data_IF_315320092258
#
_entry.id   IF_315320092258
#
_cell.length_a   1.000
_cell.length_b   1.000
_cell.length_c   1.000
_cell.angle_alpha   90.00
_cell.angle_beta   90.00
_cell.angle_gamma   90.00
#
_symmetry.space_group_name_H-M   'P 1'
#
loop_
_entity.id
_entity.type
_entity.pdbx_description
1 polymer ?
#
# COMPACT_ATOMS: atom_id res chain seq x y z
N UNK A 1 29.34 -11.43 2.44
CA UNK A 1 28.68 -11.21 1.16
C UNK A 1 28.66 -9.48 1.24
N UNK A 2 28.44 -8.75 0.41
CA UNK A 2 28.07 -7.44 0.65
C UNK A 2 26.83 -7.00 0.67
N UNK A 3 26.48 -5.80 0.81
CA UNK A 3 25.50 -5.54 1.46
C UNK A 3 24.16 -4.77 0.44
N UNK A 4 23.10 -5.63 0.22
CA UNK A 4 22.47 -5.90 -0.78
C UNK A 4 21.80 -4.56 -0.92
N UNK A 5 21.08 -3.84 -2.42
CA UNK A 5 20.89 -2.74 -2.95
C UNK A 5 19.05 -3.18 -3.08
N UNK A 6 18.19 -2.67 -2.79
CA UNK A 6 16.69 -2.89 -2.61
C UNK A 6 16.02 -1.66 -3.67
N UNK A 7 15.23 -1.67 -4.33
CA UNK A 7 14.35 -0.89 -5.39
C UNK A 7 13.60 -0.33 -4.45
N UNK A 8 13.29 -0.86 -3.33
CA UNK A 8 11.80 -0.41 -2.84
C UNK A 8 12.94 -0.32 -1.33
N UNK A 9 12.09 0.70 -0.22
CA UNK A 9 12.32 0.28 1.17
C UNK A 9 12.41 -1.17 1.86
N UNK A 10 13.46 -1.66 2.03
CA UNK A 10 13.37 -3.05 3.08
C UNK A 10 12.57 -2.76 4.12
N UNK A 11 12.74 -3.86 4.73
CA UNK A 11 11.03 -4.44 5.69
C UNK A 11 12.23 -4.03 7.42
N UNK A 12 12.04 -3.29 7.86
CA UNK A 12 12.93 -3.04 9.44
C UNK A 12 12.44 -4.37 10.39
N UNK A 13 13.53 -4.45 10.91
CA UNK A 13 12.70 -5.77 12.12
C UNK A 13 12.07 -5.40 12.70
N UNK A 14 11.16 -5.87 12.70
CA UNK A 14 9.82 -5.68 13.74
C UNK A 14 10.16 -5.26 15.52
N UNK A 15 11.22 -5.44 15.56
CA UNK A 15 12.04 -5.11 17.06
C UNK A 15 12.63 -3.81 17.15
N UNK A 16 12.24 -3.27 15.90
CA UNK A 16 13.42 -1.87 15.88
C UNK A 16 12.39 -0.83 16.25
N UNK A 17 13.06 -0.26 17.34
CA UNK A 17 12.24 1.00 17.93
C UNK A 17 12.87 2.33 16.83
N UNK A 18 12.11 2.73 15.81
CA UNK A 18 12.34 3.89 14.91
C UNK A 18 11.20 4.45 15.42
N UNK A 19 11.25 5.82 15.31
CA UNK A 19 10.44 7.59 15.38
C UNK A 19 10.36 7.97 14.55
N UNK A 20 9.84 8.94 14.62
CA UNK A 20 9.57 9.86 13.21
C UNK A 20 10.00 11.20 13.81
N UNK A 21 11.00 11.82 13.00
CA UNK A 21 11.53 13.11 13.25
C UNK A 21 10.65 14.10 12.75
N UNK A 22 10.37 15.78 12.89
CA UNK A 22 9.94 16.77 12.59
C UNK A 22 9.53 16.82 11.09
N UNK A 23 10.13 15.73 10.37
CA UNK A 23 10.14 16.31 8.58
C UNK A 23 9.57 14.62 8.75
N UNK A 24 9.22 14.01 9.28
CA UNK A 24 8.48 12.24 9.66
C UNK A 24 9.34 11.42 8.37
N UNK A 25 10.45 11.60 8.87
CA UNK A 25 11.54 10.93 8.31
C UNK A 25 11.81 9.85 9.72
N UNK A 26 12.04 8.53 8.90
CA UNK A 26 12.64 7.35 10.10
C UNK A 26 14.00 7.58 10.77
N UNK A 27 14.40 7.57 12.12
CA UNK A 27 15.09 7.86 12.80
C UNK A 27 15.38 6.60 14.21
N UNK A 28 16.36 5.80 14.51
CA UNK A 28 16.69 5.52 16.00
C UNK A 28 17.65 6.47 16.15
N UNK A 29 17.03 6.03 17.92
CA UNK A 29 18.03 6.75 18.59
C UNK A 29 19.23 6.17 18.90
N UNK A 30 20.31 6.68 19.05
CA UNK A 30 21.73 5.95 19.12
C UNK A 30 22.93 6.89 20.06
N UNK A 31 22.82 6.08 21.53
CA UNK A 31 23.65 6.64 22.42
C UNK A 31 22.87 8.40 22.12
N UNK A 32 21.64 9.04 22.06
CA UNK A 32 20.86 10.17 22.55
C UNK A 32 20.75 11.15 20.83
N UNK A 33 21.17 10.33 20.35
CA UNK A 33 21.72 11.17 18.85
C UNK A 33 20.41 10.37 17.73
N UNK A 34 19.48 11.23 17.13
CA UNK A 34 18.92 10.71 16.25
C UNK A 34 19.75 10.08 14.82
N UNK A 35 19.66 9.11 14.70
CA UNK A 35 20.66 8.26 13.13
C UNK A 35 19.13 8.24 12.10
N UNK A 36 19.39 8.39 11.16
CA UNK A 36 18.42 8.19 9.80
C UNK A 36 18.24 6.66 9.42
N UNK A 37 17.56 6.02 9.34
CA UNK A 37 17.27 4.66 9.10
C UNK A 37 16.90 4.53 7.54
N UNK A 38 17.36 3.78 6.75
CA UNK A 38 17.13 3.63 5.50
C UNK A 38 16.23 2.10 5.62
N UNK A 39 14.74 2.15 5.37
CA UNK A 39 14.08 1.12 4.84
C UNK A 39 12.43 1.89 5.73
N UNK A 40 11.76 0.89 5.92
CA UNK A 40 10.33 1.01 5.91
C UNK A 40 9.58 0.05 7.44
N UNK A 41 8.82 0.03 8.20
CA UNK A 41 7.93 -0.62 9.11
C UNK A 41 7.98 -2.10 8.33
N UNK A 42 7.62 -2.93 8.89
CA UNK A 42 7.89 -4.49 8.10
C UNK A 42 6.76 -4.34 7.81
N UNK A 43 5.12 -4.32 8.25
CA UNK A 43 4.20 -3.99 7.97
C UNK A 43 3.69 -2.95 6.77
N UNK A 44 4.46 -2.10 6.28
CA UNK A 44 4.13 -1.15 5.00
C UNK A 44 5.01 -1.26 4.21
N UNK A 45 6.06 -2.32 4.34
CA UNK A 45 7.33 -3.14 3.00
C UNK A 45 6.03 -3.56 2.28
N UNK A 46 6.61 -3.47 1.05
CA UNK A 46 5.94 -3.94 -0.30
C UNK A 46 6.53 -5.63 0.15
N UNK A 47 7.68 -5.78 0.29
CA UNK A 47 8.17 -7.31 0.52
C UNK A 47 7.31 -8.24 1.61
N UNK A 48 6.72 -7.27 2.37
CA UNK A 48 5.80 -7.83 3.37
C UNK A 48 4.32 -8.27 2.81
N UNK A 49 4.31 -7.22 1.87
CA UNK A 49 2.85 -7.95 1.34
C UNK A 49 2.66 -8.52 0.55
N UNK A 50 3.89 -8.44 -0.22
CA UNK A 50 4.01 -9.56 -1.49
C UNK A 50 3.95 -11.16 -0.60
N UNK A 51 4.49 -11.10 0.37
CA UNK A 51 4.69 -12.53 1.38
C UNK A 51 3.36 -12.82 1.60
N UNK A 52 2.02 -11.54 2.38
CA UNK A 52 1.48 -12.28 2.84
C UNK A 52 0.15 -12.21 1.66
N UNK A 53 0.11 -11.56 0.46
CA UNK A 53 -0.55 -11.72 -0.61
C UNK A 53 -0.53 -13.11 -1.04
N UNK A 54 0.89 -13.86 -1.01
CA UNK A 54 1.01 -14.90 -1.37
C UNK A 54 0.61 -15.80 -0.54
N UNK A 55 0.40 -15.84 0.78
CA UNK A 55 -0.28 -16.64 1.98
C UNK A 55 -1.66 -16.67 1.33
N UNK A 56 -2.26 -15.70 0.99
CA UNK A 56 -4.04 -15.85 0.38
C UNK A 56 -4.31 -16.57 -0.82
N UNK A 57 -3.07 -16.88 -1.54
CA UNK A 57 -3.08 -18.11 -2.73
C UNK A 57 -3.64 -19.24 -1.95
N UNK A 58 -4.76 -20.13 -2.54
CA UNK A 58 -4.90 -21.04 -2.32
C UNK A 58 -4.36 -22.15 -3.16
N UNK A 59 -3.99 -22.08 -4.11
CA UNK A 59 -3.35 -22.75 -5.59
C UNK A 59 -2.00 -22.80 -3.99
N UNK A 60 -1.05 -21.91 -4.22
CA UNK A 60 0.43 -21.81 -3.59
C UNK A 60 0.15 -22.78 -2.61
N UNK A 61 -1.02 -22.82 -1.30
CA UNK A 61 -1.31 -23.69 -0.29
C UNK A 61 -1.20 -25.22 -0.77
N UNK A 62 -2.13 -25.38 -1.44
CA UNK A 62 -1.87 -26.64 -1.86
C UNK A 62 -0.60 -27.15 -2.74
N UNK A 63 0.25 -26.37 -3.29
CA UNK A 63 1.41 -26.72 -3.60
C UNK A 63 2.68 -26.51 -2.44
N UNK A 64 2.42 -25.98 -1.51
CA UNK A 64 3.11 -26.21 -0.20
C UNK A 64 2.87 -27.72 0.20
N UNK A 65 1.64 -28.38 0.78
CA UNK A 65 0.99 -29.07 0.76
C UNK A 65 1.77 -30.50 -0.09
N UNK A 66 1.68 -30.55 -1.00
CA UNK A 66 2.43 -31.47 -2.63
C UNK A 66 4.28 -30.96 -2.74
N UNK A 67 4.56 -30.39 -2.01
CA UNK A 67 6.12 -30.42 -2.09
C UNK A 67 6.65 -29.52 -3.47
N UNK A 68 5.34 -28.41 -3.56
CA UNK A 68 5.88 -27.39 -5.06
C UNK A 68 5.20 -27.68 -5.89
N UNK A 69 4.32 -29.14 -6.16
CA UNK A 69 3.64 -29.39 -7.83
C UNK A 69 2.68 -28.69 -7.66
N UNK A 70 2.78 -27.93 -8.92
CA UNK A 70 2.36 -27.37 -9.59
C UNK A 70 2.54 -25.97 -9.35
N UNK A 71 3.63 -25.45 -8.56
CA UNK A 71 4.07 -24.22 -8.49
C UNK A 71 5.61 -24.18 -8.51
N UNK A 72 6.26 -24.87 -8.75
CA UNK A 72 7.91 -25.12 -8.39
C UNK A 72 8.20 -24.31 -8.36
N UNK A 73 8.47 -23.58 -9.37
CA UNK A 73 9.26 -22.33 -9.72
C UNK A 73 9.16 -21.25 -8.37
N UNK A 74 7.84 -20.86 -8.05
CA UNK A 74 7.59 -20.09 -6.53
C UNK A 74 7.83 -20.71 -5.71
N UNK A 75 7.74 -21.78 -5.27
CA UNK A 75 8.23 -22.61 -4.07
C UNK A 75 10.01 -23.26 -3.56
N UNK A 76 10.32 -23.31 -5.11
CA UNK A 76 11.87 -23.92 -4.93
C UNK A 76 12.01 -22.60 -4.25
N UNK A 77 11.95 -21.42 -4.65
CA UNK A 77 12.43 -19.89 -3.81
C UNK A 77 11.64 -19.44 -2.56
N UNK A 78 10.65 -19.68 -2.67
CA UNK A 78 9.54 -18.84 -1.49
C UNK A 78 9.75 -20.42 -0.06
N UNK A 79 9.78 -21.33 -0.30
CA UNK A 79 9.56 -22.57 0.51
C UNK A 79 8.29 -22.59 0.92
N UNK A 80 8.18 -23.32 1.80
CA UNK A 80 6.68 -22.89 2.75
C UNK A 80 6.38 -22.19 3.59
N UNK A 81 5.91 -20.98 3.38
CA UNK A 81 5.73 -19.57 3.80
C UNK A 81 4.97 -20.22 4.82
N UNK A 82 3.73 -20.72 5.07
CA UNK A 82 3.08 -21.34 5.84
C UNK A 82 2.79 -21.53 7.09
N UNK A 83 4.62 -21.94 7.59
CA UNK A 83 5.09 -22.23 8.42
C UNK A 83 5.35 -20.86 9.34
N UNK A 84 5.53 -19.74 8.74
CA UNK A 84 5.92 -18.43 9.54
C UNK A 84 4.83 -17.76 9.37
N UNK A 85 4.71 -17.32 11.18
CA UNK A 85 3.48 -16.56 11.86
C UNK A 85 3.41 -15.07 11.60
N UNK A 86 3.29 -14.22 11.92
CA UNK A 86 2.78 -13.05 12.00
C UNK A 86 4.37 -11.92 11.26
N UNK A 87 4.47 -11.10 11.69
CA UNK A 87 5.80 -10.50 11.70
C UNK A 87 7.00 -10.91 11.58
N UNK A 88 6.90 -11.60 13.22
CA UNK A 88 8.60 -12.18 13.06
C UNK A 88 8.83 -13.75 12.54
N UNK A 89 7.64 -14.33 12.06
CA UNK A 89 7.79 -15.12 10.97
C UNK A 89 8.21 -14.73 9.65
N UNK A 90 7.20 -13.63 9.24
CA UNK A 90 7.73 -13.08 8.24
C UNK A 90 9.34 -12.26 8.05
N UNK A 91 9.97 -11.92 9.33
CA UNK A 91 11.11 -12.10 9.72
C UNK A 91 12.49 -12.92 9.91
N UNK A 92 11.67 -13.56 9.81
CA UNK A 92 12.76 -15.40 9.68
C UNK A 92 12.83 -15.77 8.91
N UNK A 93 11.60 -15.54 7.66
CA UNK A 93 11.84 -16.22 6.05
C UNK A 93 12.73 -15.30 5.53
N UNK A 94 12.59 -13.69 5.65
CA UNK A 94 12.95 -12.42 5.05
C UNK A 94 14.69 -12.61 5.22
N UNK A 95 15.11 -13.07 6.23
CA UNK A 95 16.44 -13.27 6.91
C UNK A 95 17.75 -14.26 6.00
N UNK A 96 16.54 -15.47 6.10
CA UNK A 96 16.90 -16.75 5.24
C UNK A 96 16.98 -16.54 3.78
N UNK A 97 15.70 -16.18 3.56
CA UNK A 97 15.55 -16.40 1.92
C UNK A 97 15.40 -14.82 1.18
N UNK A 98 14.17 -14.00 2.11
CA UNK A 98 13.48 -13.19 1.00
C UNK A 98 14.65 -12.03 1.11
N UNK A 99 14.90 -11.55 1.53
CA UNK A 99 16.35 -10.30 1.23
C UNK A 99 17.30 -10.70 0.15
N UNK A 100 17.64 -11.81 -0.12
CA UNK A 100 18.54 -12.80 -1.48
C UNK A 100 17.80 -12.58 -2.69
N UNK A 101 15.83 -12.57 -3.04
CA UNK A 101 15.29 -12.84 -3.79
C UNK A 101 15.44 -11.38 -4.28
N UNK A 102 14.64 -10.81 -3.42
CA UNK A 102 15.00 -9.21 -3.43
C UNK A 102 15.30 -8.06 -3.68
N UNK A 103 16.80 -8.68 -3.00
CA UNK A 103 17.97 -7.98 -2.78
C UNK A 103 18.67 -8.07 -4.59
N UNK A 104 19.30 -6.58 -5.06
CA UNK A 104 20.42 -6.75 -5.61
C UNK A 104 21.46 -7.09 -5.21
N UNK A 105 22.40 -7.90 -5.42
CA UNK A 105 23.94 -7.86 -5.02
C UNK A 105 24.14 -6.61 -5.98
N UNK A 106 24.87 -5.68 -5.61
CA UNK A 106 25.35 -4.65 -6.10
C UNK A 106 27.15 -5.65 -7.17
N UNK A 107 27.40 -5.39 -8.31
CA UNK A 107 28.72 -5.89 -9.05
C UNK A 107 29.39 -5.09 -8.94
N UNK A 108 29.30 -3.87 -8.12
CA UNK A 108 30.22 -2.45 -8.12
C UNK A 108 30.30 -1.65 -7.16
N UNK A 109 30.78 -1.62 -6.08
CA UNK A 109 31.18 -0.79 -5.13
C UNK A 109 32.85 -0.23 -5.05
N UNK A 110 33.32 -0.71 -5.56
CA UNK A 110 34.71 -0.75 -5.54
C UNK A 110 35.03 0.86 -6.25
N UNK A 111 34.94 1.79 -5.14
CA UNK A 111 35.28 3.40 -5.60
C UNK A 111 37.03 3.53 -5.94
N UNK A 112 37.50 2.75 -5.23
CA UNK A 112 38.41 2.95 -4.72
C UNK A 112 39.70 1.66 -5.33
N UNK A 113 41.09 2.10 -4.90
CA UNK A 113 41.60 0.60 -5.25
C UNK A 113 41.53 -0.35 -4.47
N UNK A 114 41.40 -1.77 -4.35
CA UNK A 114 41.23 -2.84 -3.82
C UNK A 114 42.22 -3.39 -2.78
N UNK A 115 42.48 -3.57 -1.55
CA UNK A 115 43.13 -4.48 -0.54
C UNK A 115 43.36 -6.33 -1.60
N UNK A 116 44.37 -6.36 -0.72
CA UNK A 116 44.73 -7.87 -1.12
C UNK A 116 43.30 -8.92 -0.38
N UNK A 117 43.14 -8.61 0.43
CA UNK A 117 41.94 -9.10 1.34
C UNK A 117 40.54 -9.07 0.75
N UNK A 118 40.37 -8.08 0.19
CA UNK A 118 39.27 -7.18 -0.59
C UNK A 118 39.25 -7.96 -1.58
N UNK A 119 40.50 -8.27 -2.47
CA UNK A 119 40.39 -9.06 -3.46
C UNK A 119 40.04 -10.50 -3.51
N UNK A 120 40.27 -11.08 -2.31
CA UNK A 120 39.93 -12.45 -1.99
C UNK A 120 38.39 -12.53 -1.87
N UNK A 121 37.68 -11.99 -1.33
CA UNK A 121 36.39 -11.63 -1.38
C UNK A 121 35.84 -11.84 -2.65
N UNK A 122 36.20 -11.38 -4.03
CA UNK A 122 35.89 -11.15 -5.46
C UNK A 122 36.44 -12.55 -6.34
N UNK A 123 36.98 -13.26 -6.01
CA UNK A 123 37.53 -14.10 -6.36
C UNK A 123 36.54 -15.35 -7.24
N UNK A 124 35.43 -15.13 -6.76
CA UNK A 124 34.22 -16.34 -7.50
C UNK A 124 33.88 -14.91 -8.37
N UNK A 125 33.82 -14.13 -8.21
CA UNK A 125 33.26 -13.25 -9.39
C UNK A 125 34.17 -12.60 -10.68
N UNK A 126 35.50 -13.04 -10.09
CA UNK A 126 36.66 -13.05 -11.01
C UNK A 126 36.83 -13.72 -11.76
N UNK A 127 36.46 -14.96 -11.14
CA UNK A 127 36.24 -16.27 -12.26
C UNK A 127 35.17 -16.30 -13.15
N UNK A 128 34.54 -15.65 -12.79
CA UNK A 128 32.81 -15.48 -13.72
C UNK A 128 33.02 -14.73 -14.80
N UNK A 129 33.94 -13.99 -14.60
CA UNK A 129 34.21 -12.86 -15.60
C UNK A 129 33.39 -11.48 -15.32
N UNK A 130 32.91 -11.67 -14.43
CA UNK A 130 32.38 -10.04 -13.60
C UNK A 130 33.50 -8.89 -13.03
N UNK A 131 34.44 -9.06 -13.28
CA UNK A 131 35.73 -8.39 -12.58
C UNK A 131 36.53 -8.71 -13.57
N UNK A 132 37.68 -7.68 -13.98
CA UNK A 132 39.07 -7.62 -14.49
C UNK A 132 39.86 -7.02 -13.90
N UNK A 133 41.40 -7.70 -13.72
CA UNK A 133 41.96 -7.20 -12.96
C UNK A 133 43.47 -6.37 -13.73
N UNK A 134 43.32 -5.58 -13.14
CA UNK A 134 44.54 -4.43 -13.91
C UNK A 134 45.54 -3.81 -12.73
N UNK A 135 46.70 -4.31 -12.92
CA UNK A 135 47.89 -4.14 -12.35
C UNK A 135 48.27 -2.74 -13.31
N UNK A 136 48.66 -1.59 -11.81
CA UNK A 136 49.20 -0.27 -12.31
C UNK A 136 50.42 -0.08 -11.67
N UNK A 137 51.55 -0.24 -12.62
CA UNK A 137 53.02 0.03 -12.48
C UNK A 137 53.08 1.63 -11.74
N UNK A 138 53.78 1.96 -10.57
CA UNK A 138 53.82 3.21 -9.70
C UNK A 138 55.03 4.14 -10.57
N UNK A 139 55.81 3.35 -11.46
CA UNK A 139 57.06 4.17 -11.99
C UNK A 139 56.75 5.15 -12.99
N UNK A 140 55.18 5.20 -13.24
CA UNK A 140 54.77 5.91 -14.21
C UNK A 140 53.82 6.92 -14.16
N UNK A 141 54.26 8.01 -15.37
CA UNK A 141 53.14 9.44 -15.05
C UNK A 141 52.08 8.96 -14.72
N UNK A 142 51.00 9.66 -14.28
CA UNK A 142 49.60 9.69 -14.42
C UNK A 142 48.88 9.56 -15.24
N UNK A 143 49.75 10.22 -16.31
CA UNK A 143 49.18 10.75 -18.03
C UNK A 143 49.09 8.71 -18.83
N UNK A 144 50.65 8.45 -18.47
CA UNK A 144 50.66 7.44 -19.35
C UNK A 144 49.31 6.47 -18.45
N UNK A 145 49.72 6.10 -17.08
CA UNK A 145 48.79 4.92 -16.44
C UNK A 145 47.21 5.61 -17.14
N UNK A 146 46.52 6.34 -16.88
CA UNK A 146 45.46 7.10 -17.97
C UNK A 146 45.08 5.94 -19.35
N UNK A 147 46.22 6.61 -20.19
CA UNK A 147 46.32 5.83 -21.34
C UNK A 147 45.89 4.55 -21.34
N UNK A 148 46.86 3.72 -20.56
CA UNK A 148 47.22 2.36 -20.66
C UNK A 148 45.86 1.68 -20.14
N UNK A 149 45.32 2.22 -19.06
CA UNK A 149 43.41 1.91 -18.57
C UNK A 149 42.60 1.91 -19.15
N UNK A 150 42.94 3.33 -20.56
CA UNK A 150 41.88 3.41 -21.26
C UNK A 150 41.84 2.59 -22.21
N UNK A 151 42.99 2.33 -22.90
CA UNK A 151 43.46 0.99 -24.05
C UNK A 151 42.83 -0.16 -23.23
N UNK A 152 43.00 -0.63 -22.15
CA UNK A 152 42.48 -1.84 -21.65
C UNK A 152 41.05 -2.21 -22.08
N UNK A 153 40.93 -0.40 -21.50
CA UNK A 153 38.84 -0.49 -21.42
C UNK A 153 38.25 -0.19 -22.39
N UNK A 154 39.39 0.14 -23.57
CA UNK A 154 38.55 -0.17 -25.21
C UNK A 154 38.04 -1.65 -25.26
N UNK A 155 39.64 -2.55 -25.23
CA UNK A 155 39.19 -4.14 -25.39
C UNK A 155 38.52 -4.76 -24.26
N UNK A 156 37.93 -4.20 -23.96
CA UNK A 156 37.12 -4.97 -22.71
C UNK A 156 36.09 -5.20 -22.96
N UNK A 157 34.99 -6.77 -23.10
CA UNK A 157 34.12 -6.68 -23.50
C UNK A 157 32.99 -6.94 -22.40
N UNK A 158 32.51 -5.46 -22.30
CA UNK A 158 31.37 -5.33 -21.29
C UNK A 158 29.72 -5.55 -21.85
N UNK A 159 28.97 -5.85 -20.85
CA UNK A 159 27.94 -6.31 -21.05
C UNK A 159 27.01 -5.21 -20.17
N UNK A 160 26.37 -4.10 -20.66
CA UNK A 160 25.59 -3.61 -19.86
C UNK A 160 24.42 -3.81 -19.98
N UNK A 161 23.89 -5.16 -20.46
CA UNK A 161 22.64 -5.33 -20.10
C UNK A 161 22.73 -6.60 -19.38
N UNK A 162 23.73 -7.15 -18.76
CA UNK A 162 24.08 -8.39 -16.99
C UNK A 162 23.80 -6.95 -16.46
N UNK A 163 22.04 -6.79 -16.34
CA UNK A 163 21.04 -5.62 -15.43
C UNK A 163 21.11 -7.11 -13.87
N UNK A 164 21.95 -6.10 -12.88
CA UNK A 164 21.79 -6.70 -11.74
C UNK A 164 20.62 -6.74 -11.07
N UNK A 165 19.26 -7.45 -11.56
CA UNK A 165 17.96 -7.13 -11.09
C UNK A 165 17.56 -8.19 -10.45
N UNK A 166 17.04 -7.87 -9.33
CA UNK A 166 16.68 -8.66 -8.37
C UNK A 166 15.28 -9.83 -8.73
N UNK A 167 15.68 -11.06 -8.47
CA UNK A 167 14.87 -12.21 -9.20
C UNK A 167 13.63 -12.50 -9.20
N UNK A 168 13.17 -11.31 -7.89
CA UNK A 168 11.58 -10.81 -8.06
C UNK A 168 11.70 -9.30 -8.08
N UNK A 169 10.67 -8.43 -8.73
CA UNK A 169 10.38 -7.03 -9.31
C UNK A 169 9.32 -6.55 -9.08
N UNK A 170 9.58 -5.64 -8.25
CA UNK A 170 7.94 -4.82 -7.56
C UNK A 170 7.93 -3.74 -9.18
N UNK A 171 6.83 -4.43 -10.26
CA UNK A 171 6.07 -4.14 -11.46
C UNK A 171 6.32 -2.39 -11.38
N UNK A 172 5.43 -1.91 -10.85
CA UNK A 172 5.04 -0.55 -10.90
C UNK A 172 5.82 0.50 -10.19
N UNK A 173 6.25 1.47 -10.41
CA UNK A 173 7.10 2.36 -9.47
C UNK A 173 6.26 3.21 -8.25
N UNK A 174 4.89 3.11 -9.00
CA UNK A 174 4.01 4.26 -7.68
C UNK A 174 3.08 3.48 -6.87
N UNK A 175 3.61 2.46 -6.37
CA UNK A 175 2.42 1.12 -5.42
C UNK A 175 2.61 2.42 -4.33
N UNK A 176 1.36 2.02 -3.89
CA UNK A 176 1.19 2.54 -2.62
C UNK A 176 0.69 1.60 -1.79
N UNK A 177 1.85 1.82 -0.28
CA UNK A 177 1.38 0.29 0.16
C UNK A 177 0.17 0.40 0.75
N UNK A 178 -0.37 1.15 1.29
CA UNK A 178 -1.72 1.56 2.46
C UNK A 178 -2.78 0.88 0.95
N UNK A 179 -3.03 1.27 -0.24
CA UNK A 179 -4.13 1.06 -0.94
C UNK A 179 -3.64 -0.32 -0.90
N UNK A 180 -2.88 -1.51 -0.86
CA UNK A 180 -2.65 -2.63 -1.13
C UNK A 180 -2.59 -3.45 0.40
N UNK A 181 -2.79 -2.85 1.08
CA UNK A 181 -3.41 -3.14 2.59
C UNK A 181 -4.78 -3.14 2.54
N UNK A 182 -5.69 -1.98 2.22
CA UNK A 182 -6.99 -2.04 2.19
C UNK A 182 -7.56 -3.00 0.88
N UNK A 183 -6.72 -2.79 -0.08
CA UNK A 183 -7.02 -4.33 -0.91
C UNK A 183 -7.49 -5.96 -0.29
N UNK A 184 -6.08 -6.12 0.58
CA UNK A 184 -6.03 -7.76 1.01
C UNK A 184 -6.86 -7.76 2.23
N UNK A 185 -7.31 -6.32 3.35
CA UNK A 185 -7.98 -6.28 4.13
C UNK A 185 -9.82 -6.35 3.55
N UNK A 186 -9.83 -5.99 2.46
CA UNK A 186 -11.44 -6.03 1.51
C UNK A 186 -11.49 -7.69 1.29
N UNK A 187 -10.50 -7.95 0.62
CA UNK A 187 -10.57 -9.46 -0.26
C UNK A 187 -10.78 -10.63 1.61
N UNK A 188 -9.75 -9.70 2.50
CA UNK A 188 -10.05 -11.15 4.20
C UNK A 188 -11.53 -11.16 4.22
N UNK A 189 -11.86 -9.52 4.79
CA UNK A 189 -13.30 -9.52 5.43
C UNK A 189 -14.42 -10.47 3.98
N UNK A 190 -14.04 -10.26 2.95
CA UNK A 190 -14.93 -11.28 1.69
C UNK A 190 -15.23 -12.51 1.84
N UNK A 191 -13.91 -13.10 2.23
CA UNK A 191 -13.52 -14.69 2.61
C UNK A 191 -14.40 -14.71 3.93
N UNK A 192 -14.27 -13.98 4.63
CA UNK A 192 -15.04 -13.96 6.12
C UNK A 192 -16.55 -13.88 6.14
N UNK A 193 -17.48 -13.38 4.93
CA UNK A 193 -18.38 -13.73 4.38
C UNK A 193 -19.79 -12.35 4.21
N UNK A 194 -18.64 -11.26 4.60
CA UNK A 194 -19.20 -10.13 4.91
C UNK A 194 -19.69 -9.17 3.24
N UNK A 195 -20.74 -8.50 3.46
CA UNK A 195 -21.13 -7.66 2.51
C UNK A 195 -20.31 -6.45 1.77
N UNK A 196 -20.57 -6.15 0.68
CA UNK A 196 -19.25 -5.20 0.03
C UNK A 196 -19.85 -3.85 0.95
N UNK A 197 -21.17 -3.23 1.54
CA UNK A 197 -21.24 -2.34 2.10
C UNK A 197 -20.72 -2.04 3.55
N UNK A 198 -20.89 -3.61 4.22
CA UNK A 198 -19.87 -3.74 5.56
C UNK A 198 -18.02 -3.73 5.33
N UNK A 199 -17.73 -4.26 4.35
CA UNK A 199 -16.63 -4.44 4.02
C UNK A 199 -15.69 -2.76 3.56
N UNK A 200 -16.74 -1.75 2.65
CA UNK A 200 -17.02 -0.55 2.74
C UNK A 200 -16.66 0.18 3.76
N UNK A 201 -17.52 -0.05 5.09
CA UNK A 201 -17.37 0.65 6.66
C UNK A 201 -16.00 0.57 7.29
N UNK A 202 -15.85 -0.84 6.91
CA UNK A 202 -14.41 -1.37 7.80
C UNK A 202 -13.26 -0.52 7.12
N UNK A 203 -13.05 -0.43 5.65
CA UNK A 203 -11.66 -0.27 4.63
C UNK A 203 -11.77 1.16 4.65
N UNK A 204 -12.62 1.83 4.37
CA UNK A 204 -13.19 3.68 4.06
C UNK A 204 -13.32 4.16 5.43
N UNK A 205 -12.64 4.99 5.90
CA UNK A 205 -12.75 6.00 6.59
C UNK A 205 -14.82 6.54 6.16
N UNK A 206 -15.50 5.88 6.67
CA UNK A 206 -17.14 6.07 6.78
C UNK A 206 -16.87 6.47 8.48
N UNK A 207 -17.10 7.60 8.73
CA UNK A 207 -17.70 7.85 10.05
C UNK A 207 -18.75 6.98 10.95
N UNK A 208 -18.93 6.53 11.77
CA UNK A 208 -19.81 5.81 12.09
C UNK A 208 -20.79 6.18 12.45
N UNK A 209 -21.24 7.38 12.34
CA UNK A 209 -22.39 8.44 12.27
C UNK A 209 -23.03 8.61 10.62
N UNK A 210 -22.10 8.46 9.77
CA UNK A 210 -22.21 8.30 7.80
C UNK A 210 -23.03 6.92 7.81
N UNK A 211 -22.50 5.90 8.49
CA UNK A 211 -22.30 3.95 8.50
C UNK A 211 -24.17 4.33 9.17
N UNK A 212 -24.13 4.83 10.23
CA UNK A 212 -25.97 4.31 10.93
C UNK A 212 -26.28 5.20 10.08
N UNK A 213 -26.10 6.11 9.33
CA UNK A 213 -27.40 7.20 8.38
C UNK A 213 -27.95 6.08 7.41
N UNK A 214 -26.09 5.78 6.83
CA UNK A 214 -26.20 4.39 5.46
C UNK A 214 -27.23 3.43 5.87
N UNK A 215 -26.94 2.92 7.25
CA UNK A 215 -28.21 1.42 7.49
C UNK A 215 -29.86 2.22 7.79
N UNK A 216 -29.94 3.35 7.53
CA UNK A 216 -31.54 3.58 7.67
C UNK A 216 -32.26 3.09 6.41
N UNK A 217 -33.42 2.31 6.15
CA UNK A 217 -34.36 1.72 5.86
C UNK A 217 -35.28 3.58 5.63
N UNK A 218 -34.84 4.23 4.15
CA UNK A 218 -35.69 4.77 4.11
C UNK A 218 -37.26 4.51 3.83
N UNK A 219 -37.85 3.41 3.72
CA UNK A 219 -39.17 2.92 3.39
C UNK A 219 -39.96 2.91 5.28
N UNK A 220 -38.96 2.90 5.99
CA UNK A 220 -39.30 2.52 7.64
C UNK A 220 -39.47 3.96 7.93
N UNK A 221 -39.36 5.09 7.62
CA UNK A 221 -38.89 6.82 8.32
C UNK A 221 -39.87 7.19 7.42
N UNK A 222 -41.43 7.19 7.53
CA UNK A 222 -42.35 7.81 6.45
C UNK A 222 -41.75 9.84 6.67
N UNK A 223 -40.73 10.23 7.58
CA UNK A 223 -40.42 11.87 7.38
C UNK A 223 -39.76 12.35 6.52
N UNK A 224 -39.33 11.64 5.51
CA UNK A 224 -38.94 11.84 4.00
C UNK A 224 -39.42 12.05 3.13
N UNK A 225 -39.32 13.57 2.64
CA UNK A 225 -39.97 13.91 1.62
C UNK A 225 -39.05 14.48 0.41
N UNK A 226 -38.90 14.31 -0.50
CA UNK A 226 -38.23 14.87 -1.86
C UNK A 226 -38.76 16.22 -2.28
N UNK A 227 -38.07 16.70 -3.06
CA UNK A 227 -38.40 18.26 -3.55
C UNK A 227 -39.56 17.92 -4.32
N UNK A 228 -39.78 17.65 -4.89
CA UNK A 228 -41.45 17.11 -5.57
C UNK A 228 -42.28 16.71 -4.81
N UNK A 229 -42.20 15.67 -4.01
CA UNK A 229 -42.91 15.50 -2.86
C UNK A 229 -43.61 16.65 -1.80
N UNK A 230 -42.82 17.44 -1.56
CA UNK A 230 -43.30 18.54 -1.42
C UNK A 230 -43.62 19.95 -1.94
N UNK A 231 -43.04 19.82 -3.18
CA UNK A 231 -44.28 21.18 -4.01
C UNK A 231 -45.46 20.05 -3.94
N UNK A 232 -45.78 18.72 -4.54
CA UNK A 232 -47.06 18.05 -4.47
C UNK A 232 -47.76 18.21 -3.11
N UNK A 233 -46.91 18.02 -1.94
CA UNK A 233 -47.71 18.31 -0.91
C UNK A 233 -48.25 19.92 -0.32
N UNK A 234 -46.96 20.77 -1.08
CA UNK A 234 -47.60 22.24 -1.31
C UNK A 234 -48.93 22.54 -1.46
N UNK A 235 -49.09 21.48 -2.81
CA UNK A 235 -50.17 22.12 -3.87
C UNK A 235 -51.72 21.28 -3.60
N UNK A 236 -51.23 19.73 -3.13
CA UNK A 236 -52.39 19.19 -2.83
C UNK A 236 -52.89 18.83 -0.92
N UNK A 237 -51.75 19.05 -0.26
CA UNK A 237 -51.99 18.96 1.48
C UNK A 237 -51.23 20.24 1.97
N UNK A 238 -51.82 21.16 1.70
CA UNK A 238 -51.53 22.64 1.95
C UNK A 238 -51.29 22.88 3.42
N UNK A 239 -52.24 22.02 4.43
CA UNK A 239 -52.45 22.56 5.56
C UNK A 239 -51.38 21.53 6.63
N UNK A 240 -51.11 20.13 5.95
CA UNK A 240 -49.55 19.58 6.41
C UNK A 240 -48.60 19.81 5.78
N UNK A 241 -48.21 20.50 4.70
CA UNK A 241 -47.03 21.03 4.76
C UNK A 241 -46.80 22.53 5.46
N UNK A 242 -47.36 23.24 5.94
CA UNK A 242 -47.81 24.27 6.47
C UNK A 242 -47.51 24.16 7.89
N UNK A 243 -47.61 22.58 8.58
CA UNK A 243 -47.66 22.30 9.81
C UNK A 243 -45.99 22.38 9.76
N UNK A 244 -45.70 21.60 8.93
CA UNK A 244 -44.27 21.05 9.24
C UNK A 244 -43.44 22.19 8.89
N UNK A 245 -43.80 23.14 7.41
CA UNK A 245 -42.90 24.24 7.84
C UNK A 245 -42.86 24.68 9.31
N UNK A 246 -43.90 25.18 9.69
CA UNK A 246 -43.61 26.39 10.79
C UNK A 246 -42.87 25.28 12.12
N UNK A 247 -43.19 23.88 11.82
CA UNK A 247 -42.26 23.26 13.19
C UNK A 247 -40.80 23.23 12.73
N UNK A 248 -40.79 22.69 11.94
CA UNK A 248 -39.20 23.27 11.11
C UNK A 248 -38.78 24.69 11.88
N UNK A 249 -39.01 26.02 10.87
CA UNK A 249 -38.60 27.62 11.82
C UNK A 249 -38.29 27.76 13.24
N UNK A 250 -39.22 26.68 14.21
CA UNK A 250 -39.22 26.29 15.78
C UNK A 250 -38.35 25.85 16.09
N UNK A 251 -37.73 25.05 14.95
CA UNK A 251 -36.28 24.11 15.68
C UNK A 251 -35.01 24.73 15.34
N UNK A 252 -35.71 25.12 13.98
CA UNK A 252 -34.14 25.78 13.18
C UNK A 252 -33.93 27.15 14.10
N UNK A 253 -34.95 28.46 14.87
CA UNK A 253 -34.96 29.28 15.23
C UNK A 253 -34.33 28.93 16.77
N UNK A 254 -34.48 28.10 17.38
CA UNK A 254 -34.27 27.93 18.47
C UNK A 254 -32.70 27.48 18.59
N UNK A 255 -32.21 26.55 17.63
CA UNK A 255 -31.08 26.05 17.36
C UNK A 255 -30.24 27.41 17.32
N UNK A 256 -30.46 28.26 16.36
CA UNK A 256 -29.86 29.61 16.00
C UNK A 256 -29.76 30.88 17.27
N UNK A 257 -30.53 30.72 18.16
CA UNK A 257 -30.90 31.68 19.48
C UNK A 257 -29.76 30.62 20.52
N UNK A 258 -29.77 29.33 20.29
CA UNK A 258 -28.92 28.53 21.81
C UNK A 258 -27.35 29.02 21.05
N UNK A 259 -26.96 29.40 19.54
CA UNK A 259 -25.30 29.27 18.86
C UNK A 259 -24.99 30.88 18.89
N UNK A 260 -26.24 31.93 19.47
CA UNK A 260 -26.04 33.55 19.35
C UNK A 260 -25.94 33.86 17.68
N UNK A 261 -26.11 33.04 16.63
CA UNK A 261 -26.32 33.37 15.49
C UNK A 261 -27.74 33.59 15.42
N UNK A 262 -27.82 34.40 14.30
CA UNK A 262 -28.99 35.20 13.07
C UNK A 262 -28.72 34.38 12.18
N UNK A 263 -30.10 34.64 11.10
CA UNK A 263 -30.38 34.03 10.11
C UNK A 263 -29.29 34.08 8.70
N UNK A 264 -28.32 35.54 9.04
CA UNK A 264 -27.60 35.72 7.93
C UNK A 264 -25.88 35.28 8.22
N UNK A 265 -25.85 34.71 9.46
CA UNK A 265 -25.12 34.18 9.49
C UNK A 265 -24.76 32.66 9.25
N UNK A 266 -25.97 32.04 8.45
CA UNK A 266 -26.09 30.55 8.37
C UNK A 266 -26.44 30.67 6.71
N UNK A 267 -26.69 29.55 6.50
CA UNK A 267 -27.74 28.82 5.33
C UNK A 267 -28.82 28.15 5.76
N UNK A 268 -29.80 29.35 6.49
CA UNK A 268 -31.15 29.11 6.83
C UNK A 268 -32.00 28.52 5.87
N UNK A 269 -32.02 28.35 4.86
CA UNK A 269 -33.17 27.88 3.87
C UNK A 269 -32.37 26.32 3.57
N UNK A 270 -30.74 25.76 3.78
CA UNK A 270 -30.31 24.73 4.19
C UNK A 270 -31.11 24.22 5.30
N UNK A 271 -30.35 24.98 6.05
CA UNK A 271 -31.16 24.40 7.58
C UNK A 271 -32.34 24.21 7.62
N UNK A 272 -34.35 24.74 7.11
CA UNK A 272 -34.93 24.81 6.92
C UNK A 272 -35.05 23.66 5.83
N UNK A 273 -34.67 23.34 5.18
CA UNK A 273 -34.68 21.72 3.83
C UNK A 273 -34.90 21.10 4.64
N UNK A 274 -33.59 20.74 5.69
CA UNK A 274 -33.05 19.45 6.79
C UNK A 274 -34.15 19.56 7.56
N UNK A 275 -34.65 20.05 8.57
CA UNK A 275 -35.42 20.20 9.09
C UNK A 275 -37.12 19.80 9.13
N UNK A 276 -37.27 20.01 7.55
CA UNK A 276 -38.88 19.78 6.94
C UNK A 276 -38.60 18.39 6.19
N UNK A 277 -37.29 17.57 6.64
CA UNK A 277 -37.40 16.13 5.83
C UNK A 277 -36.66 16.13 4.71
N UNK A 278 -36.55 17.43 4.14
CA UNK A 278 -36.42 17.75 2.69
C UNK A 278 -34.61 17.36 2.20
N UNK A 279 -34.51 16.01 2.55
CA UNK A 279 -33.26 15.08 1.85
C UNK A 279 -32.81 15.35 0.41
N UNK A 280 -31.78 15.51 0.76
CA UNK A 280 -30.72 15.30 -0.55
C UNK A 280 -31.08 13.66 -0.35
N UNK A 281 -31.93 13.43 -1.55
CA UNK A 281 -32.57 12.21 -1.87
C UNK A 281 -32.35 10.75 -1.32
N UNK A 282 -33.65 9.90 -0.78
CA UNK A 282 -32.59 8.38 -0.95
C UNK A 282 -32.09 8.28 -2.32
N UNK A 283 -32.44 8.79 -3.22
CA UNK A 283 -30.93 8.89 -4.25
C UNK A 283 -29.71 9.22 -3.92
N UNK A 284 -29.24 10.07 -3.11
CA UNK A 284 -28.18 10.22 -2.95
C UNK A 284 -27.72 9.27 -1.42
N UNK A 285 -28.12 8.72 -0.84
CA UNK A 285 -28.35 8.02 -0.10
C UNK A 285 -27.62 6.63 -0.88
N UNK A 286 -28.44 6.12 -2.30
CA UNK A 286 -28.40 4.80 -2.38
C UNK A 286 -27.27 4.79 -3.66
N UNK A 287 -27.13 6.21 -4.21
CA UNK A 287 -25.73 6.68 -4.80
C UNK A 287 -24.65 6.05 -3.99
N UNK A 288 -24.40 6.68 -2.57
CA UNK A 288 -23.41 6.81 -1.75
C UNK A 288 -23.53 5.15 -1.47
N UNK A 289 -24.14 4.39 -1.34
CA UNK A 289 -23.94 2.76 -0.90
C UNK A 289 -23.66 2.27 -2.32
N UNK A 290 -24.43 2.45 -3.54
CA UNK A 290 -24.06 2.20 -5.05
C UNK A 290 -21.83 2.38 -5.00
N UNK A 291 -21.76 3.76 -4.51
CA UNK A 291 -20.37 4.09 -4.93
C UNK A 291 -19.58 2.93 -4.09
N UNK A 292 -20.18 3.10 -2.55
CA UNK A 292 -19.23 2.37 -2.05
C UNK A 292 -19.11 0.45 -2.39
N UNK A 293 -19.95 0.23 -2.98
CA UNK A 293 -20.26 -1.17 -3.21
C UNK A 293 -19.07 -1.01 -4.33
N UNK A 294 -19.27 -0.71 -5.29
CA UNK A 294 -18.29 -0.45 -6.36
C UNK A 294 -16.89 -0.81 -6.20
N UNK A 295 -16.62 1.00 -5.32
CA UNK A 295 -15.16 0.66 -4.79
C UNK A 295 -14.70 -0.57 -4.02
N UNK A 296 -15.66 -1.20 -3.10
CA UNK A 296 -15.21 -2.25 -2.31
C UNK A 296 -14.59 -3.15 -3.82
N UNK A 297 -15.95 -3.24 -4.38
CA UNK A 297 -15.58 -4.74 -5.71
C UNK A 297 -14.35 -4.34 -6.53
N UNK A 298 -14.01 -3.22 -6.92
CA UNK A 298 -12.40 -2.64 -7.31
C UNK A 298 -11.29 -3.35 -6.38
N UNK A 299 -11.88 -2.97 -5.29
CA UNK A 299 -10.75 -3.38 -3.93
C UNK A 299 -10.18 -5.21 -4.02
N UNK A 300 -11.48 -5.43 -4.00
CA UNK A 300 -11.73 -7.16 -4.03
C UNK A 300 -10.82 -7.65 -4.96
N UNK A 301 -11.16 -7.32 -6.30
CA UNK A 301 -10.68 -7.67 -7.67
C UNK A 301 -9.01 -7.07 -7.48
N UNK A 302 -9.21 -6.05 -7.00
CA UNK A 302 -7.24 -5.66 -7.26
C UNK A 302 -6.41 -6.59 -6.48
N UNK A 303 -7.24 -7.14 -5.56
CA UNK A 303 -6.90 -7.91 -4.38
C UNK A 303 -6.34 -9.14 -5.18
N UNK A 304 -7.66 -9.76 -5.85
CA UNK A 304 -7.30 -11.47 -6.47
C UNK A 304 -6.84 -11.30 -7.91
N UNK A 305 -6.30 -10.01 -8.20
CA UNK A 305 -5.37 -9.46 -9.54
C UNK A 305 -3.74 -9.75 -8.88
N UNK A 306 -3.91 -9.12 -7.55
CA UNK A 306 -2.30 -9.24 -7.11
C UNK A 306 -2.32 -10.46 -6.47
N UNK A 307 -2.85 -11.47 -5.42
CA UNK A 307 -2.97 -12.54 -5.58
C UNK A 307 -2.27 -13.33 -7.11
N UNK A 308 -3.16 -12.94 -7.86
CA UNK A 308 -2.82 -14.29 -9.19
C UNK A 308 -1.58 -13.92 -9.95
N UNK A 309 -0.97 -12.95 -9.80
CA UNK A 309 0.74 -12.12 -9.98
C UNK A 309 1.35 -12.38 -8.92
N UNK A 310 1.10 -12.64 -8.03
CA UNK A 310 2.46 -13.37 -7.11
C UNK A 310 2.64 -14.97 -7.13
N UNK A 311 1.74 -15.17 -7.65
CA UNK A 311 1.28 -16.94 -7.80
C UNK A 311 2.57 -17.22 -9.37
N UNK A 312 2.67 -15.68 -10.12
CA UNK A 312 3.38 -15.87 -11.24
C UNK A 312 4.65 -15.37 -10.95
N UNK A 313 5.01 -14.93 -9.67
CA UNK A 313 6.33 -14.39 -9.57
C UNK A 313 6.17 -12.73 -9.55
N UNK A 314 5.14 -12.02 -9.77
CA UNK A 314 5.32 -10.46 -10.00
C UNK A 314 4.27 -9.96 -8.79
N UNK A 315 4.60 -8.37 -8.66
CA UNK A 315 3.61 -7.99 -7.68
C UNK A 315 3.66 -6.52 -7.87
N UNK A 316 2.43 -5.53 -7.24
CA UNK A 316 2.57 -4.68 -7.75
C UNK A 316 2.01 -3.69 -8.64
N UNK A 317 0.49 -4.23 -8.43
CA UNK A 317 -0.48 -3.63 -9.81
C UNK A 317 -0.97 -2.28 -9.04
N UNK A 318 -0.39 -1.58 -9.24
CA UNK A 318 -1.08 -0.19 -8.60
C UNK A 318 -1.94 0.19 -9.47
N UNK A 319 -2.93 1.47 -8.71
CA UNK A 319 -3.90 1.85 -10.18
C UNK A 319 -3.27 2.73 -10.99
#
# INVERSE_FOLDING_TARGET
>A
MGPLFFPKPQPLSPNTKVQLDAKGRRVLIRKGKPVLVKGTWTADSLYYLWFEYLKRSNKYKIACASKGKGMRKIFDDFGDIFQYQGLDGFWQWWNERGQYLFGISPVSQLNDFCSLEELAELETEIAVGNYQLVALPTNLTKSALKNRVGKLISQMNVDPSRNDLAKYQIKHVKVDADSLKNCLLAYDLKQQGLDALEIAFRVKSVTPKEAEDLLIDGRKNPREVDLEGLVEMSEQNHAEYNKRLKRAEEIVSKRLERLGKTWDDVDYDALLDKEMGLLKTNYVRTARKASLRTNTYKLIKKAEANIAAVERGEFGFGH
#
